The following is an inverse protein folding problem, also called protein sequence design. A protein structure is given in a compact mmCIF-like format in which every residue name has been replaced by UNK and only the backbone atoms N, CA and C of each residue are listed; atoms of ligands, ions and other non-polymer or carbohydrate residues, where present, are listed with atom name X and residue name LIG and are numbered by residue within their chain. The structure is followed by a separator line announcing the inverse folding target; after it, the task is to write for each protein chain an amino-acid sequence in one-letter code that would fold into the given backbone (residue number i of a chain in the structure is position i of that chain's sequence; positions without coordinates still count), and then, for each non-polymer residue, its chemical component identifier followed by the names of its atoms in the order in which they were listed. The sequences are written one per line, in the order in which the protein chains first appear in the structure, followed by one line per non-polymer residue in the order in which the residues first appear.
data_IF_011221630396
#
_entry.id   IF_011221630396
#
_cell.length_a   1.000
_cell.length_b   1.000
_cell.length_c   1.000
_cell.angle_alpha   90.00
_cell.angle_beta   90.00
_cell.angle_gamma   90.00
#
_symmetry.space_group_name_H-M   'P 1'
#
loop_
_entity.id
_entity.type
_entity.pdbx_description
1 polymer ?
#
# COMPACT_ATOMS: atom_id res chain seq x y z
N UNK A 1 -21.62 45.92 47.26
CA UNK A 1 -22.63 45.26 47.06
C UNK A 1 -22.55 43.89 46.90
N UNK A 2 -22.74 43.18 47.68
CA UNK A 2 -22.41 41.80 47.61
C UNK A 2 -23.59 41.30 46.52
N UNK A 3 -23.42 40.02 45.97
CA UNK A 3 -24.11 38.96 45.83
C UNK A 3 -23.09 37.69 45.25
N UNK A 4 -23.06 36.73 46.54
CA UNK A 4 -22.40 35.18 45.92
C UNK A 4 -23.33 34.33 45.13
N UNK A 5 -22.91 33.33 44.32
CA UNK A 5 -23.99 32.26 44.48
C UNK A 5 -22.88 30.99 43.32
N UNK A 6 -22.80 30.64 44.75
CA UNK A 6 -22.69 29.02 45.11
C UNK A 6 -22.55 27.85 43.83
N UNK A 7 -21.75 27.10 44.19
CA UNK A 7 -21.97 25.45 43.34
C UNK A 7 -22.11 24.73 43.71
N UNK A 8 -22.99 23.72 42.88
CA UNK A 8 -23.52 22.70 43.27
C UNK A 8 -22.58 21.43 42.51
N UNK A 9 -21.74 20.72 43.25
CA UNK A 9 -21.31 19.18 42.98
C UNK A 9 -22.08 18.55 42.73
N UNK A 10 -22.41 17.88 41.93
CA UNK A 10 -22.79 16.00 42.24
C UNK A 10 -22.35 15.31 42.07
N UNK A 11 -22.18 14.08 42.43
CA UNK A 11 -21.37 12.72 42.57
C UNK A 11 -22.47 12.34 42.29
N UNK A 12 -22.13 11.15 41.36
CA UNK A 12 -23.04 9.85 41.45
C UNK A 12 -22.02 8.69 41.13
N UNK A 13 -21.84 8.06 42.54
CA UNK A 13 -21.35 6.72 42.49
C UNK A 13 -22.03 5.91 42.01
N UNK A 14 -21.51 4.85 41.97
CA UNK A 14 -21.95 2.95 42.14
C UNK A 14 -22.98 2.53 41.10
N UNK A 15 -23.18 1.61 40.19
CA UNK A 15 -22.81 0.00 40.55
C UNK A 15 -22.40 -0.86 39.66
N UNK A 16 -21.90 -1.88 39.68
CA UNK A 16 -21.01 -3.00 39.52
C UNK A 16 -22.27 -3.96 39.61
N UNK A 17 -22.68 -4.54 38.28
CA UNK A 17 -23.13 -5.71 38.50
C UNK A 17 -22.60 -6.26 36.85
N UNK A 18 -22.06 -7.66 37.12
CA UNK A 18 -21.91 -8.74 36.18
C UNK A 18 -22.64 -8.98 35.24
N UNK A 19 -22.55 -8.71 34.19
CA UNK A 19 -23.34 -9.84 32.95
C UNK A 19 -22.72 -10.62 32.29
N UNK A 20 -22.57 -11.81 32.01
CA UNK A 20 -21.74 -13.13 31.23
C UNK A 20 -22.55 -12.53 29.86
N UNK A 21 -21.30 -11.98 28.87
CA UNK A 21 -21.88 -12.05 27.51
C UNK A 21 -21.74 -13.67 26.98
N UNK A 22 -22.63 -13.92 26.43
CA UNK A 22 -22.17 -15.54 25.65
C UNK A 22 -22.41 -14.61 24.03
N UNK A 23 -21.21 -15.51 23.51
CA UNK A 23 -20.95 -15.06 22.13
C UNK A 23 -22.19 -15.68 21.32
N UNK A 24 -22.99 -14.73 21.01
CA UNK A 24 -24.32 -14.91 19.93
C UNK A 24 -23.62 -15.27 18.67
N UNK A 25 -23.72 -16.22 17.69
CA UNK A 25 -23.57 -15.97 16.25
C UNK A 25 -24.46 -15.32 15.61
N UNK A 26 -24.46 -14.11 15.33
CA UNK A 26 -25.03 -13.47 14.28
C UNK A 26 -24.29 -12.72 13.36
N UNK A 27 -23.48 -12.75 13.09
CA UNK A 27 -22.50 -12.67 11.76
C UNK A 27 -22.49 -13.12 10.94
N UNK A 28 -22.36 -14.11 11.29
CA UNK A 28 -22.37 -15.39 9.94
C UNK A 28 -23.84 -15.35 8.74
N UNK A 29 -24.53 -14.85 9.67
CA UNK A 29 -25.84 -14.71 8.57
C UNK A 29 -25.94 -13.70 7.39
N UNK A 30 -25.22 -12.63 7.36
CA UNK A 30 -24.95 -11.14 6.26
C UNK A 30 -24.02 -12.02 5.34
N UNK A 31 -23.48 -12.57 5.35
CA UNK A 31 -21.67 -12.92 4.28
C UNK A 31 -22.96 -13.62 3.21
N UNK A 32 -23.73 -14.95 3.82
CA UNK A 32 -24.42 -15.55 3.26
C UNK A 32 -25.55 -14.81 2.59
N UNK A 33 -26.18 -13.96 2.22
CA UNK A 33 -27.23 -12.88 1.92
C UNK A 33 -26.44 -12.84 0.77
N UNK A 34 -25.42 -12.41 1.04
CA UNK A 34 -24.66 -11.45 -0.83
C UNK A 34 -24.13 -12.61 -1.97
N UNK A 35 -23.85 -13.83 -1.54
CA UNK A 35 -23.67 -14.76 -2.17
C UNK A 35 -24.59 -15.70 -2.98
N UNK A 36 -25.99 -15.26 -2.57
CA UNK A 36 -27.02 -16.03 -3.09
C UNK A 36 -27.87 -14.44 -4.36
N UNK A 37 -26.54 -13.66 -4.82
CA UNK A 37 -27.93 -12.54 -5.62
C UNK A 37 -27.21 -12.96 -6.97
N UNK A 38 -28.37 -13.03 -7.55
CA UNK A 38 -28.24 -13.86 -9.30
C UNK A 38 -27.34 -12.32 -9.87
N UNK A 39 -26.32 -12.79 -10.77
CA UNK A 39 -25.99 -12.01 -11.63
C UNK A 39 -26.87 -11.10 -11.89
N UNK A 40 -26.85 -9.75 -11.94
CA UNK A 40 -27.56 -8.66 -12.88
C UNK A 40 -27.11 -8.82 -14.42
N UNK A 41 -28.31 -8.81 -15.07
CA UNK A 41 -28.09 -8.85 -16.59
C UNK A 41 -28.19 -7.60 -16.85
N UNK A 42 -27.01 -7.23 -17.72
CA UNK A 42 -26.58 -6.42 -18.45
C UNK A 42 -27.63 -5.79 -19.68
N UNK A 43 -28.58 -4.58 -19.23
CA UNK A 43 -29.32 -4.02 -19.96
C UNK A 43 -28.84 -2.82 -20.62
N UNK A 44 -28.92 -2.88 -21.95
CA UNK A 44 -28.20 -2.22 -23.19
C UNK A 44 -28.51 -0.62 -22.66
N UNK A 45 -27.43 0.17 -23.44
CA UNK A 45 -27.37 1.22 -23.17
C UNK A 45 -27.12 1.22 -24.90
N UNK A 46 -28.40 1.59 -25.48
CA UNK A 46 -28.90 1.82 -27.10
C UNK A 46 -28.14 2.96 -27.41
N UNK A 47 -26.76 3.06 -28.16
CA UNK A 47 -26.81 4.28 -29.07
C UNK A 47 -27.28 4.02 -30.60
N UNK A 48 -28.05 4.92 -30.72
CA UNK A 48 -28.36 5.11 -32.09
C UNK A 48 -27.78 5.12 -33.31
N UNK A 49 -28.26 4.19 -34.74
CA UNK A 49 -27.64 4.28 -35.84
C UNK A 49 -26.48 4.25 -36.45
N UNK A 50 -26.51 3.25 -37.14
CA UNK A 50 -27.01 3.16 -38.81
C UNK A 50 -26.58 1.39 -39.50
N UNK A 51 -27.54 1.05 -40.48
CA UNK A 51 -27.20 0.35 -40.80
C UNK A 51 -26.17 -0.48 -41.44
N UNK A 52 -25.40 -1.42 -41.66
CA UNK A 52 -25.08 -2.05 -43.16
C UNK A 52 -25.14 -3.71 -42.42
N UNK A 53 -26.14 -4.73 -43.35
CA UNK A 53 -26.24 -6.01 -43.41
C UNK A 53 -24.81 -6.48 -43.71
N UNK A 54 -24.47 -7.42 -43.21
CA UNK A 54 -23.78 -8.57 -42.96
C UNK A 54 -24.32 -9.73 -42.05
N UNK A 55 -24.24 -11.32 -42.42
CA UNK A 55 -24.50 -12.21 -42.32
C UNK A 55 -23.91 -12.92 -41.19
N UNK A 56 -25.35 -13.48 -40.75
CA UNK A 56 -25.43 -14.39 -39.06
C UNK A 56 -24.32 -15.46 -39.40
N UNK A 57 -22.94 -15.16 -38.18
CA UNK A 57 -22.57 -16.27 -37.76
C UNK A 57 -23.26 -17.10 -36.03
N UNK A 58 -23.01 -18.16 -36.32
CA UNK A 58 -23.76 -19.04 -35.02
C UNK A 58 -22.65 -18.65 -34.45
N UNK A 59 -23.50 -18.70 -32.49
CA UNK A 59 -22.74 -18.77 -31.47
C UNK A 59 -22.13 -19.58 -31.16
N UNK A 60 -19.97 -19.15 -31.07
CA UNK A 60 -19.66 -20.14 -30.57
C UNK A 60 -19.84 -20.66 -29.25
N UNK A 61 -19.18 -21.80 -29.33
CA UNK A 61 -19.30 -22.26 -27.04
C UNK A 61 -18.61 -21.57 -26.14
N UNK A 62 -19.00 -21.96 -25.36
CA UNK A 62 -18.76 -21.20 -23.96
C UNK A 62 -17.43 -20.92 -23.61
N UNK A 63 -17.08 -19.86 -23.18
CA UNK A 63 -16.08 -19.28 -22.98
C UNK A 63 -14.85 -20.17 -22.11
N UNK A 64 -14.14 -20.77 -22.17
CA UNK A 64 -13.00 -21.26 -21.38
C UNK A 64 -12.43 -20.62 -20.49
N UNK A 65 -13.25 -20.98 -19.32
CA UNK A 65 -12.14 -20.03 -17.77
C UNK A 65 -10.85 -19.82 -18.33
N UNK A 66 -9.96 -18.47 -18.29
CA UNK A 66 -9.03 -18.41 -18.35
C UNK A 66 -8.41 -18.01 -17.21
N UNK A 67 -7.72 -19.19 -16.49
CA UNK A 67 -7.32 -19.41 -15.24
C UNK A 67 -5.87 -18.98 -15.13
N UNK A 68 -5.46 -17.85 -14.97
CA UNK A 68 -4.31 -16.73 -14.89
C UNK A 68 -3.36 -18.29 -13.54
N UNK A 69 -2.81 -18.43 -14.17
CA UNK A 69 -1.52 -19.17 -13.17
C UNK A 69 -1.12 -17.96 -12.37
N UNK A 70 -0.92 -17.62 -11.10
CA UNK A 70 -0.09 -16.77 -10.75
C UNK A 70 0.74 -17.64 -9.77
N UNK A 71 2.25 -17.35 -10.26
CA UNK A 71 3.54 -18.03 -9.75
C UNK A 71 3.48 -18.15 -7.73
N UNK A 72 3.65 -19.49 -7.45
CA UNK A 72 3.41 -19.31 -6.20
C UNK A 72 4.92 -19.03 -5.15
N UNK A 73 4.46 -17.81 -4.88
CA UNK A 73 6.14 -17.47 -4.19
C UNK A 73 5.91 -18.55 -2.72
N UNK A 74 7.54 -18.60 -2.81
CA UNK A 74 7.73 -19.45 -1.82
C UNK A 74 8.87 -18.87 -0.86
N UNK A 75 8.35 -18.22 0.48
CA UNK A 75 8.61 -17.75 1.52
C UNK A 75 9.91 -18.10 2.22
N UNK A 76 10.13 -19.66 1.88
CA UNK A 76 11.46 -20.18 2.79
C UNK A 76 12.96 -20.27 1.58
N UNK A 77 12.63 -19.96 0.55
CA UNK A 77 13.52 -19.65 -0.49
C UNK A 77 14.16 -18.42 -0.50
N UNK A 78 12.83 -17.43 -0.21
CA UNK A 78 13.46 -15.94 -0.13
C UNK A 78 14.34 -15.48 1.45
N UNK A 79 15.41 -14.87 0.79
CA UNK A 79 16.28 -14.03 2.06
C UNK A 79 15.34 -13.41 3.30
N UNK A 80 15.95 -14.09 4.50
CA UNK A 80 15.25 -13.89 5.45
C UNK A 80 15.26 -12.46 5.94
N UNK A 81 13.98 -11.50 6.33
CA UNK A 81 14.02 -10.50 6.21
C UNK A 81 13.35 -10.18 7.65
N UNK A 82 13.75 -8.91 8.64
CA UNK A 82 13.27 -8.31 9.51
C UNK A 82 11.46 -7.68 9.28
N UNK A 83 10.27 -7.64 9.95
CA UNK A 83 9.50 -6.92 9.65
C UNK A 83 9.53 -5.47 9.32
N UNK A 84 11.11 -4.40 9.83
CA UNK A 84 11.19 -3.47 9.29
C UNK A 84 11.90 -3.08 8.10
N UNK A 85 12.15 -3.97 7.34
CA UNK A 85 12.75 -4.33 6.18
C UNK A 85 12.28 -3.86 4.72
N UNK A 86 12.58 -2.91 3.83
CA UNK A 86 11.85 -2.64 2.58
C UNK A 86 11.75 -3.19 2.04
N UNK A 87 11.05 -4.28 1.30
CA UNK A 87 10.74 -5.14 -0.12
C UNK A 87 10.58 -4.84 -0.97
N UNK A 88 10.69 -5.54 -2.34
CA UNK A 88 9.63 -4.85 -3.70
C UNK A 88 8.54 -5.91 -3.40
N UNK A 89 7.36 -5.53 -3.68
CA UNK A 89 6.16 -5.54 -3.45
C UNK A 89 5.71 -6.59 -4.09
N UNK A 90 6.26 -6.48 -5.76
CA UNK A 90 6.45 -7.88 -6.88
C UNK A 90 6.68 -9.07 -6.92
N UNK A 91 7.78 -8.80 -5.68
CA UNK A 91 8.68 -10.24 -5.43
C UNK A 91 7.85 -11.23 -4.61
N UNK A 92 6.84 -10.23 -3.61
CA UNK A 92 5.59 -11.66 -3.19
C UNK A 92 4.89 -11.45 -4.02
N UNK A 93 4.43 -10.70 -4.51
CA UNK A 93 3.04 -10.42 -4.94
C UNK A 93 3.12 -10.28 -6.42
N UNK A 94 3.52 -11.47 -7.64
CA UNK A 94 3.94 -11.34 -8.55
C UNK A 94 2.90 -10.30 -9.67
N UNK A 95 1.59 -10.89 -9.28
CA UNK A 95 0.25 -10.29 -10.17
C UNK A 95 -0.46 -9.11 -9.78
N UNK A 96 0.41 -8.53 -8.87
CA UNK A 96 -0.22 -6.81 -8.45
C UNK A 96 -0.52 -6.00 -9.12
N UNK A 97 -1.28 -5.32 -9.49
CA UNK A 97 -1.17 -4.57 -10.52
C UNK A 97 -0.77 -2.67 -9.75
N UNK A 98 0.15 -2.15 -10.67
CA UNK A 98 1.04 -1.27 -10.05
C UNK A 98 1.00 0.41 -11.23
N UNK A 99 0.19 0.92 -10.83
CA UNK A 99 -0.03 2.34 -11.47
C UNK A 99 0.37 3.33 -10.34
N UNK A 100 1.83 3.61 -10.29
CA UNK A 100 2.01 4.72 -9.23
C UNK A 100 1.73 6.05 -9.94
N UNK A 101 0.75 6.85 -9.46
CA UNK A 101 0.50 7.87 -10.12
C UNK A 101 1.06 9.09 -9.34
N UNK A 102 1.92 9.60 -8.84
CA UNK A 102 3.18 10.14 -8.88
C UNK A 102 4.21 10.13 -9.53
N UNK A 103 4.36 8.82 -10.39
CA UNK A 103 5.72 8.73 -11.28
C UNK A 103 4.98 8.95 -12.08
N UNK A 104 3.99 9.36 -12.92
CA UNK A 104 3.45 10.16 -13.80
C UNK A 104 3.15 11.35 -13.69
N UNK A 105 2.72 12.64 -14.49
CA UNK A 105 1.94 13.13 -14.85
C UNK A 105 0.64 13.63 -14.65
N UNK A 106 -0.16 12.43 -14.13
CA UNK A 106 -1.34 12.32 -14.10
C UNK A 106 -1.68 12.32 -12.65
N UNK A 107 -1.60 13.03 -11.80
CA UNK A 107 -2.23 13.66 -10.36
C UNK A 107 -2.29 14.75 -10.27
N UNK A 108 -2.28 15.25 -8.63
CA UNK A 108 -2.94 16.38 -8.79
C UNK A 108 -1.79 17.91 -8.98
N UNK A 109 -0.86 16.99 -8.67
CA UNK A 109 0.34 18.34 -9.06
C UNK A 109 0.64 18.84 -10.46
N UNK A 110 0.16 17.90 -11.36
CA UNK A 110 0.44 17.83 -12.87
C UNK A 110 1.76 17.54 -13.57
N UNK A 111 2.74 17.15 -12.38
CA UNK A 111 4.09 16.74 -12.84
C UNK A 111 4.47 14.99 -12.26
N UNK A 112 5.53 15.27 -12.45
CA UNK A 112 6.16 13.69 -12.12
C UNK A 112 7.30 14.00 -10.94
N UNK A 113 6.73 13.55 -9.47
CA UNK A 113 6.67 13.67 -8.95
C UNK A 113 8.13 12.64 -7.77
N UNK A 114 7.69 11.49 -8.56
CA UNK A 114 8.68 9.85 -8.66
C UNK A 114 9.60 9.87 -9.55
N UNK A 115 11.06 9.86 -9.20
CA UNK A 115 11.96 9.00 -10.24
C UNK A 115 11.86 7.10 -10.24
N UNK A 116 11.10 6.60 -9.39
CA UNK A 116 11.16 5.22 -9.32
C UNK A 116 9.71 4.93 -9.92
N UNK A 117 9.17 3.27 -10.56
CA UNK A 117 7.91 2.75 -10.44
C UNK A 117 7.77 1.60 -9.57
N UNK A 118 8.76 1.20 -9.14
CA UNK A 118 8.56 -0.39 -8.45
C UNK A 118 7.87 0.20 -6.83
N UNK A 119 7.19 -0.61 -6.56
CA UNK A 119 6.90 -0.33 -4.96
C UNK A 119 7.47 -0.98 -3.91
N UNK A 120 7.79 -0.56 -2.70
CA UNK A 120 8.34 -0.60 -1.85
C UNK A 120 7.48 -0.60 -0.40
N UNK A 121 7.75 -1.38 0.48
CA UNK A 121 6.86 -1.59 1.48
C UNK A 121 7.52 -2.37 2.51
N UNK A 122 7.26 -2.24 4.19
CA UNK A 122 7.85 -2.76 4.58
C UNK A 122 7.43 -4.59 5.11
N UNK A 123 8.28 -5.04 5.21
CA UNK A 123 7.96 -6.71 4.80
C UNK A 123 7.04 -6.94 5.80
N UNK A 124 6.46 -6.53 6.91
CA UNK A 124 5.49 -7.11 7.54
C UNK A 124 3.75 -6.51 7.03
N UNK A 125 3.83 -5.44 6.26
CA UNK A 125 3.00 -4.99 5.79
C UNK A 125 2.54 -5.89 4.46
N UNK A 126 4.04 -6.49 3.53
CA UNK A 126 3.65 -6.67 2.21
C UNK A 126 3.03 -8.41 2.79
N UNK A 127 3.85 -8.80 4.09
CA UNK A 127 3.45 -10.51 4.01
C UNK A 127 1.66 -10.04 4.36
N UNK A 128 1.11 -9.39 4.95
CA UNK A 128 -0.73 -9.16 5.26
C UNK A 128 -1.04 -8.64 3.86
N UNK A 129 -0.87 -7.99 2.95
CA UNK A 129 -0.85 -7.87 1.60
C UNK A 129 -1.10 -8.72 0.81
N UNK A 130 -0.37 -9.82 1.03
CA UNK A 130 -0.27 -11.24 0.43
C UNK A 130 -1.99 -12.00 0.53
N UNK A 131 -2.45 -11.86 2.05
CA UNK A 131 -3.23 -12.43 2.55
C UNK A 131 -4.65 -12.04 1.58
N UNK A 132 -4.52 -10.35 1.98
CA UNK A 132 -5.02 -9.52 1.41
C UNK A 132 -5.83 -10.52 0.12
N UNK A 133 -4.88 -10.39 -1.40
CA UNK A 133 -4.38 -10.00 -2.48
C UNK A 133 -5.08 -12.20 -2.80
N UNK A 134 -4.62 -12.73 -1.82
CA UNK A 134 -5.45 -13.96 -1.71
C UNK A 134 -6.80 -14.19 -1.68
N UNK A 135 -7.46 -13.51 -0.52
CA UNK A 135 -8.77 -13.75 -0.40
C UNK A 135 -9.73 -12.79 -1.45
N UNK A 136 -8.86 -11.50 -2.34
CA UNK A 136 -9.43 -10.59 -3.29
C UNK A 136 -10.10 -11.77 -4.60
N UNK A 137 -8.39 -12.97 -4.71
CA UNK A 137 -8.83 -13.76 -5.85
C UNK A 137 -9.54 -14.51 -6.03
N UNK A 138 -10.02 -14.96 -4.97
CA UNK A 138 -10.92 -16.17 -4.84
C UNK A 138 -12.27 -15.31 -4.96
N UNK A 139 -12.54 -14.28 -5.23
CA UNK A 139 -13.78 -13.26 -5.14
C UNK A 139 -13.42 -12.70 -6.54
N UNK A 140 -12.63 -13.05 -8.01
CA UNK A 140 -12.41 -12.83 -8.75
C UNK A 140 -11.43 -10.78 -8.70
N UNK A 141 -10.96 -10.58 -7.79
CA UNK A 141 -10.50 -9.49 -7.87
C UNK A 141 -8.95 -9.05 -8.09
N UNK A 142 -8.18 -8.28 -7.75
CA UNK A 142 -7.30 -7.72 -7.52
C UNK A 142 -6.61 -6.36 -7.55
N UNK A 143 -5.48 -6.64 -6.26
CA UNK A 143 -5.41 -5.04 -5.98
C UNK A 143 -4.69 -4.61 -7.24
N UNK A 144 -5.04 -3.05 -7.12
CA UNK A 144 -3.92 -1.99 -7.84
C UNK A 144 -3.74 -1.19 -7.48
N UNK A 145 -2.54 -0.72 -7.06
CA UNK A 145 -1.65 0.68 -5.97
C UNK A 145 -1.42 1.60 -6.84
N UNK A 146 -2.14 2.85 -6.24
CA UNK A 146 -1.94 3.93 -6.97
C UNK A 146 -0.32 4.72 -6.05
N UNK A 147 -0.36 4.52 -4.80
CA UNK A 147 0.78 4.78 -3.83
C UNK A 147 0.90 4.37 -2.76
N UNK A 148 2.46 4.24 -2.22
CA UNK A 148 2.69 3.31 -1.42
C UNK A 148 3.81 4.00 -0.58
N UNK A 149 5.42 3.19 -0.49
CA UNK A 149 6.47 4.05 0.45
C UNK A 149 6.26 5.68 -0.53
N UNK A 150 6.57 6.73 0.31
CA UNK A 150 6.81 8.10 -0.10
C UNK A 150 7.77 8.37 0.71
N UNK A 151 9.30 8.77 -0.60
CA UNK A 151 10.22 9.10 0.38
C UNK A 151 9.77 10.72 1.09
N UNK A 152 10.87 11.11 1.63
CA UNK A 152 10.41 12.36 2.48
C UNK A 152 10.48 13.81 1.40
N UNK A 153 11.28 13.69 0.47
CA UNK A 153 11.58 14.18 -0.80
C UNK A 153 10.82 14.60 -1.72
N UNK A 154 10.04 13.50 -2.00
CA UNK A 154 8.58 13.29 -2.95
C UNK A 154 7.54 13.84 -2.05
N UNK A 155 7.12 13.73 -0.63
CA UNK A 155 6.80 14.34 0.19
C UNK A 155 6.62 16.34 0.20
N UNK A 156 7.95 16.41 0.38
CA UNK A 156 8.75 17.98 0.27
C UNK A 156 7.65 18.68 -1.26
N UNK A 157 7.84 17.65 -2.18
CA UNK A 157 7.30 18.40 -3.59
C UNK A 157 5.78 18.48 -3.74
N UNK A 158 5.19 17.49 -3.32
CA UNK A 158 3.40 17.46 -3.21
C UNK A 158 2.90 18.48 -2.22
N UNK A 159 4.04 18.88 -0.72
CA UNK A 159 4.18 19.67 -0.15
C UNK A 159 3.86 21.30 -0.46
N UNK A 160 4.55 21.69 -1.43
CA UNK A 160 4.76 22.93 -2.12
C UNK A 160 4.27 22.99 -3.49
N UNK A 161 3.47 22.03 -3.88
CA UNK A 161 2.53 22.28 -4.97
C UNK A 161 1.23 22.18 -4.11
N UNK A 162 1.10 21.83 -3.12
CA UNK A 162 -0.28 22.11 -2.11
C UNK A 162 0.17 22.38 -0.24
N UNK A 163 0.54 23.48 -0.07
CA UNK A 163 0.58 23.70 1.32
C UNK A 163 -0.63 23.66 2.34
N UNK A 164 -1.40 23.02 2.07
CA UNK A 164 -2.91 22.60 3.09
C UNK A 164 -2.43 21.11 3.95
N UNK A 165 -2.64 21.07 5.04
CA UNK A 165 -2.72 19.80 5.55
C UNK A 165 -3.96 19.37 5.98
N UNK A 166 -5.04 20.00 5.32
CA UNK A 166 -6.15 19.54 5.36
C UNK A 166 -5.92 17.90 4.08
N UNK A 167 -5.33 18.49 2.54
CA UNK A 167 -4.95 17.51 1.76
C UNK A 167 -3.27 16.90 1.61
N UNK A 168 -2.49 17.38 1.94
CA UNK A 168 -1.01 16.59 1.86
C UNK A 168 -0.80 17.18 3.44
N UNK A 169 -0.13 16.41 3.86
CA UNK A 169 0.60 16.36 5.09
C UNK A 169 1.79 16.95 5.07
N UNK A 170 1.80 17.78 6.42
CA UNK A 170 2.87 18.46 5.99
C UNK A 170 4.26 17.89 6.56
N UNK A 171 5.81 17.76 5.44
CA UNK A 171 6.29 16.39 5.40
C UNK A 171 7.31 17.01 7.12
N UNK A 172 7.51 18.20 7.88
CA UNK A 172 7.94 18.62 9.42
C UNK A 172 7.09 17.98 10.19
N UNK A 173 6.19 17.91 10.14
CA UNK A 173 5.39 18.20 11.21
C UNK A 173 5.16 16.17 11.87
N UNK A 174 6.25 14.93 10.88
CA UNK A 174 5.85 13.59 11.81
C UNK A 174 4.58 13.02 11.07
N UNK A 175 3.64 13.57 10.37
CA UNK A 175 2.40 13.07 10.61
C UNK A 175 2.26 12.22 9.36
N UNK A 176 2.64 12.49 8.14
CA UNK A 176 2.93 11.68 7.15
C UNK A 176 3.10 9.97 6.74
N UNK A 177 2.20 9.32 7.00
CA UNK A 177 1.84 8.11 7.26
C UNK A 177 2.75 7.04 5.90
N UNK A 178 2.54 7.38 4.56
CA UNK A 178 3.02 6.96 3.44
C UNK A 178 4.66 6.71 3.82
N UNK A 179 5.47 7.94 4.47
CA UNK A 179 6.90 7.67 4.89
C UNK A 179 7.60 6.72 5.73
N UNK A 180 6.57 6.06 6.54
CA UNK A 180 6.68 5.24 7.09
C UNK A 180 6.66 3.85 6.83
N UNK A 181 6.51 3.36 5.31
CA UNK A 181 6.41 2.49 4.49
C UNK A 181 5.47 1.00 4.63
N UNK A 182 3.99 1.54 5.82
CA UNK A 182 3.69 0.75 6.24
C UNK A 182 1.89 1.35 5.34
N UNK A 183 1.76 1.96 5.06
CA UNK A 183 0.56 2.76 3.81
C UNK A 183 0.50 2.72 2.49
N UNK A 184 -0.55 2.46 1.90
CA UNK A 184 -0.75 1.94 0.63
C UNK A 184 -2.41 3.04 0.44
N UNK A 185 -2.13 2.99 -0.87
CA UNK A 185 -3.09 3.65 -1.63
C UNK A 185 -3.38 2.57 -2.77
N UNK A 186 -4.98 1.94 -2.52
CA UNK A 186 -5.45 0.83 -3.43
C UNK A 186 -6.90 1.26 -3.94
N UNK A 187 -7.11 0.67 -5.00
CA UNK A 187 -8.14 0.47 -5.57
C UNK A 187 -8.24 -1.40 -5.88
N UNK A 188 -9.19 -1.36 -6.99
CA UNK A 188 -10.05 -2.70 -7.02
C UNK A 188 -10.04 -2.76 -8.75
N UNK A 189 -9.37 -3.99 -9.40
CA UNK A 189 -9.38 -4.51 -10.57
C UNK A 189 -9.68 -5.53 -10.81
N UNK A 190 -10.63 -6.26 -11.84
CA UNK A 190 -11.42 -7.20 -11.74
C UNK A 190 -10.21 -8.38 -12.37
N UNK A 191 -10.98 -9.96 -12.75
CA UNK A 191 -9.90 -10.81 -13.43
C UNK A 191 -9.12 -10.46 -14.69
N UNK A 192 -9.48 -9.41 -15.10
CA UNK A 192 -9.11 -8.72 -16.89
C UNK A 192 -8.12 -7.62 -16.62
N UNK A 193 -8.13 -7.05 -15.40
CA UNK A 193 -6.98 -6.07 -15.18
C UNK A 193 -7.89 -4.94 -15.10
N UNK A 194 -9.05 -4.88 -15.43
CA UNK A 194 -9.69 -3.66 -15.48
C UNK A 194 -10.25 -3.16 -14.35
N UNK A 195 -9.97 -1.39 -13.88
CA UNK A 195 -11.17 -1.30 -12.38
C UNK A 195 -12.33 -1.26 -13.04
N UNK A 196 -13.10 -1.33 -11.20
CA UNK A 196 -14.04 -1.61 -11.00
C UNK A 196 -14.54 -0.40 -10.77
N UNK A 197 -15.70 0.09 -10.66
CA UNK A 197 -16.56 1.00 -10.35
C UNK A 197 -16.35 1.64 -8.77
N UNK A 198 -15.60 2.99 -8.55
CA UNK A 198 -15.22 2.94 -7.05
C UNK A 198 -16.05 4.86 -6.73
N UNK A 199 -15.95 5.07 -5.58
CA UNK A 199 -16.70 6.24 -5.32
C UNK A 199 -16.30 7.26 -6.09
N UNK A 200 -14.81 7.78 -5.68
CA UNK A 200 -14.22 8.38 -6.61
C UNK A 200 -12.71 7.95 -7.62
N UNK A 201 -12.35 8.65 -8.03
CA UNK A 201 -10.64 8.66 -8.64
C UNK A 201 -9.85 8.85 -7.30
N UNK A 202 -8.40 8.96 -7.72
CA UNK A 202 -7.03 8.85 -6.66
C UNK A 202 -7.68 10.54 -6.01
N UNK A 203 -7.06 10.90 -5.47
CA UNK A 203 -6.60 12.13 -5.01
C UNK A 203 -8.00 13.45 -5.32
N UNK A 204 -9.36 12.80 -5.31
CA UNK A 204 -10.17 13.52 -5.58
C UNK A 204 -10.42 14.30 -3.75
N UNK A 205 -10.44 15.02 -3.42
CA UNK A 205 -10.36 15.95 -2.33
C UNK A 205 -11.59 17.10 -2.14
N UNK A 206 -12.69 16.15 -3.02
CA UNK A 206 -13.90 16.13 -2.20
C UNK A 206 -14.93 15.50 -1.24
N UNK A 207 -15.85 15.65 -0.94
CA UNK A 207 -16.13 14.98 0.31
C UNK A 207 -16.74 13.50 0.17
N UNK A 208 -17.44 13.30 -1.34
CA UNK A 208 -17.21 12.55 -2.47
C UNK A 208 -15.77 10.93 -1.88
N UNK A 209 -15.11 11.19 -1.85
CA UNK A 209 -14.26 10.68 -0.95
C UNK A 209 -14.18 9.76 0.05
N UNK A 210 -15.03 10.00 1.11
CA UNK A 210 -14.69 9.78 2.34
C UNK A 210 -15.54 8.43 1.95
N UNK A 211 -15.49 7.63 3.46
CA UNK A 211 -15.83 6.59 3.77
C UNK A 211 -17.49 6.10 4.55
N UNK A 212 -18.43 7.22 3.97
CA UNK A 212 -19.47 7.20 4.10
C UNK A 212 -20.41 6.63 3.03
N UNK A 213 -20.20 6.72 1.58
CA UNK A 213 -20.57 5.84 0.76
C UNK A 213 -21.80 6.52 0.13
N UNK A 214 -22.74 7.17 0.84
CA UNK A 214 -23.95 7.33 0.74
C UNK A 214 -24.06 8.42 -0.02
N UNK A 215 -23.62 8.78 -0.98
CA UNK A 215 -23.48 9.69 -2.33
C UNK A 215 -22.80 9.19 -3.54
N UNK A 216 -22.66 7.78 -3.64
CA UNK A 216 -21.97 7.42 -4.59
C UNK A 216 -23.29 6.33 -5.25
N UNK A 217 -22.97 5.38 -6.45
CA UNK A 217 -23.62 4.26 -6.67
C UNK A 217 -23.78 3.38 -5.49
N UNK A 218 -24.67 2.08 -6.22
CA UNK A 218 -24.76 0.96 -5.21
C UNK A 218 -23.53 0.13 -5.84
N UNK A 219 -23.35 0.05 -6.53
CA UNK A 219 -22.13 -0.26 -6.84
C UNK A 219 -21.11 -0.21 -6.72
N UNK A 220 -20.44 1.15 -6.32
CA UNK A 220 -19.22 1.91 -6.39
C UNK A 220 -19.50 1.74 -4.82
N UNK A 221 -20.40 1.90 -3.68
CA UNK A 221 -20.58 1.60 -2.32
C UNK A 221 -19.64 -0.14 -2.09
N UNK A 222 -20.74 -0.59 -2.82
CA UNK A 222 -20.32 -2.33 -2.83
C UNK A 222 -19.16 -2.76 -2.83
N UNK A 223 -18.07 -2.04 -3.64
CA UNK A 223 -16.75 -2.68 -4.00
C UNK A 223 -16.08 -1.30 -3.06
N UNK A 224 -16.20 -0.51 -2.45
CA UNK A 224 -15.02 -0.04 -1.74
C UNK A 224 -15.55 -0.53 -0.57
N UNK A 225 -16.85 -1.03 -0.04
CA UNK A 225 -17.49 -1.56 1.08
C UNK A 225 -16.12 -2.81 1.29
N UNK A 226 -16.55 -3.86 0.06
CA UNK A 226 -15.59 -5.21 0.02
C UNK A 226 -14.29 -5.07 0.16
N UNK A 227 -13.70 -3.94 -0.45
CA UNK A 227 -11.86 -3.41 -0.32
C UNK A 227 -11.93 -3.10 1.10
N UNK A 228 -13.03 -2.29 1.52
CA UNK A 228 -12.64 -2.00 3.22
C UNK A 228 -12.44 -3.12 4.37
N UNK A 229 -13.53 -4.04 3.93
CA UNK A 229 -13.95 -5.35 4.79
C UNK A 229 -12.45 -6.50 4.58
N UNK A 230 -12.10 -6.58 3.52
CA UNK A 230 -10.89 -7.31 3.12
C UNK A 230 -9.55 -6.82 4.01
N UNK A 231 -9.38 -5.52 3.55
CA UNK A 231 -8.22 -4.89 3.93
C UNK A 231 -8.21 -4.41 5.52
N UNK A 232 -9.22 -4.57 6.18
CA UNK A 232 -9.46 -4.48 7.78
C UNK A 232 -9.41 -5.84 8.75
N UNK A 233 -9.90 -6.92 7.55
CA UNK A 233 -9.56 -8.05 8.37
C UNK A 233 -8.37 -8.90 8.17
N UNK A 234 -7.67 -8.36 7.57
CA UNK A 234 -5.83 -8.50 7.27
C UNK A 234 -5.23 -7.67 8.47
N UNK A 235 -5.77 -6.57 8.90
CA UNK A 235 -5.10 -5.42 9.76
C UNK A 235 -4.37 -4.20 9.00
N UNK A 236 -5.57 -4.14 8.16
CA UNK A 236 -5.28 -2.31 8.14
C UNK A 236 -5.90 -1.82 8.50
N UNK A 237 -6.16 -0.35 8.64
CA UNK A 237 -6.95 0.59 8.76
C UNK A 237 -7.24 1.41 7.77
N UNK A 238 -8.28 1.81 7.63
CA UNK A 238 -8.69 2.83 6.78
C UNK A 238 -8.42 4.40 7.00
N UNK A 239 -8.79 5.51 6.65
CA UNK A 239 -8.48 6.66 6.74
C UNK A 239 -9.73 6.99 6.51
N UNK A 240 -10.74 7.90 6.85
CA UNK A 240 -11.95 8.77 7.11
C UNK A 240 -12.36 9.08 5.74
N UNK A 241 -11.39 9.80 5.66
CA UNK A 241 -11.61 11.00 4.64
C UNK A 241 -11.05 10.63 3.17
N UNK A 242 -10.29 9.45 2.91
CA UNK A 242 -9.82 8.65 1.49
C UNK A 242 -10.27 7.26 1.63
N UNK A 243 -11.33 6.77 0.75
CA UNK A 243 -11.52 5.35 0.73
C UNK A 243 -10.63 4.23 0.06
N UNK A 244 -9.75 4.66 -0.33
CA UNK A 244 -8.39 4.36 -1.14
C UNK A 244 -6.99 3.99 -0.13
N UNK A 245 -7.32 4.97 0.81
CA UNK A 245 -5.81 4.49 1.98
C UNK A 245 -5.76 4.10 3.06
N UNK A 246 -4.87 3.10 3.17
CA UNK A 246 -5.09 2.16 4.15
C UNK A 246 -3.87 2.18 4.90
N UNK A 247 -3.73 2.17 6.02
CA UNK A 247 -2.01 1.99 7.15
C UNK A 247 -2.62 0.80 7.91
N UNK A 248 -1.43 0.17 7.65
CA UNK A 248 -1.25 -1.28 8.33
C UNK A 248 -1.05 -0.55 10.00
N UNK A 249 -1.24 -1.60 10.89
CA UNK A 249 -1.39 -0.82 12.33
C UNK A 249 0.16 -1.26 13.13
N UNK A 250 1.28 -1.69 12.75
CA UNK A 250 1.97 -1.59 13.42
C UNK A 250 2.76 0.01 12.59
N UNK A 251 3.36 0.20 14.38
CA UNK A 251 3.60 1.74 14.16
C UNK A 251 5.07 1.26 13.90
N UNK A 252 5.79 2.56 12.77
CA UNK A 252 7.06 2.27 12.46
C UNK A 252 7.15 4.25 12.40
N UNK A 253 8.29 4.53 12.73
CA UNK A 253 9.30 5.54 12.34
C UNK A 253 8.92 5.83 11.20
N UNK A 254 9.25 7.30 10.66
CA UNK A 254 9.46 7.85 9.37
C UNK A 254 10.93 7.84 8.96
N UNK A 255 10.56 6.82 7.63
CA UNK A 255 12.28 6.54 6.89
C UNK A 255 12.85 7.46 6.36
N UNK A 256 14.25 7.56 6.86
CA UNK A 256 15.04 8.77 6.52
C UNK A 256 16.02 8.17 5.58
N UNK A 257 16.43 6.63 5.42
CA UNK A 257 17.28 6.26 4.73
C UNK A 257 17.01 5.60 3.51
N UNK A 258 15.89 4.84 3.27
CA UNK A 258 15.84 4.10 2.33
C UNK A 258 14.81 5.06 1.31
N UNK A 259 15.70 5.03 -0.14
CA UNK A 259 14.92 5.33 -1.09
C UNK A 259 14.74 4.80 -2.66
N UNK A 260 13.39 4.45 -2.82
CA UNK A 260 13.22 3.30 -4.27
C UNK A 260 13.72 3.83 -5.09
N UNK A 261 14.18 5.44 -5.49
CA UNK A 261 14.85 5.72 -6.56
C UNK A 261 16.31 5.81 -6.33
N UNK A 262 17.13 5.56 -5.43
CA UNK A 262 18.60 4.77 -5.08
C UNK A 262 18.50 3.64 -5.91
N UNK A 263 17.63 2.42 -5.41
CA UNK A 263 17.59 0.99 -5.59
C UNK A 263 18.92 0.99 -6.54
N UNK A 264 20.34 0.34 -6.53
CA UNK A 264 20.35 -0.02 -7.97
C UNK A 264 21.95 -1.05 -7.36
N UNK A 265 22.25 -1.89 -8.03
CA UNK A 265 23.03 -2.90 -8.08
C UNK A 265 24.95 -2.14 -7.89
N UNK A 266 25.73 -2.58 -6.80
CA UNK A 266 27.21 -2.09 -6.78
C UNK A 266 27.71 -3.14 -6.25
N UNK A 267 29.00 -2.72 -6.03
CA UNK A 267 30.35 -4.16 -6.11
C UNK A 267 31.13 -3.13 -5.08
N UNK A 268 31.97 -4.17 -4.71
CA UNK A 268 33.00 -3.71 -3.27
C UNK A 268 34.55 -3.52 -4.47
N UNK A 269 34.94 -2.20 -4.05
CA UNK A 269 36.21 -1.97 -4.85
C UNK A 269 37.25 -1.75 -4.07
N UNK A 270 38.07 -2.51 -3.76
CA UNK A 270 38.96 -2.86 -2.57
C UNK A 270 40.13 -3.85 -2.72
N UNK A 271 40.97 -3.93 -1.82
CA UNK A 271 42.53 -5.23 -2.08
C UNK A 271 41.91 -6.48 -1.21
N UNK A 272 40.84 -6.43 -0.01
CA UNK A 272 40.74 -7.87 -0.22
C UNK A 272 39.34 -7.33 0.12
N UNK A 273 38.88 -6.92 0.96
CA UNK A 273 37.26 -6.84 1.59
C UNK A 273 36.71 -5.69 1.91
N UNK A 274 35.55 -5.41 2.27
CA UNK A 274 35.05 -4.26 2.89
C UNK A 274 34.22 -4.40 3.85
N UNK A 275 34.30 -3.62 5.23
CA UNK A 275 33.10 -4.06 5.99
C UNK A 275 32.02 -3.50 6.14
N UNK A 276 30.68 -4.47 6.05
CA UNK A 276 29.38 -4.58 6.52
C UNK A 276 28.86 -3.93 7.77
N UNK A 277 28.58 -2.80 8.52
CA UNK A 277 28.47 -2.55 9.69
C UNK A 277 27.12 -2.55 10.03
N UNK A 278 27.03 -2.26 11.56
CA UNK A 278 25.35 -2.35 11.90
C UNK A 278 24.74 -0.69 12.10
N UNK A 279 25.82 0.26 11.72
CA UNK A 279 25.51 1.76 11.98
C UNK A 279 26.85 2.16 10.75
N UNK A 280 26.19 3.72 10.04
CA UNK A 280 27.04 4.49 9.31
C UNK A 280 28.20 5.25 10.12
N UNK A 281 28.98 4.37 10.98
CA UNK A 281 30.49 4.81 11.58
C UNK A 281 31.48 3.56 11.37
N UNK A 282 32.56 4.12 10.90
CA UNK A 282 33.75 3.49 10.65
C UNK A 282 34.53 2.61 11.80
N UNK A 283 33.54 3.20 13.46
CA UNK A 283 34.02 2.40 14.50
C UNK A 283 32.65 1.03 15.24
N UNK A 284 31.95 1.24 13.96
CA UNK A 284 31.07 0.51 14.56
C UNK A 284 31.02 -1.07 14.38
N UNK A 285 30.14 -2.08 14.91
CA UNK A 285 30.61 -3.80 15.24
C UNK A 285 30.39 -3.89 13.58
N UNK A 286 31.39 -5.27 13.10
CA UNK A 286 31.09 -5.27 11.79
C UNK A 286 29.68 -6.43 11.49
N UNK A 287 29.20 -6.58 11.05
CA UNK A 287 28.44 -7.42 10.52
C UNK A 287 28.76 -9.30 9.74
N UNK A 288 29.36 -8.70 9.01
CA UNK A 288 29.96 -9.31 7.87
C UNK A 288 30.87 -8.88 6.95
N UNK A 289 31.91 -9.83 6.35
CA UNK A 289 33.10 -8.42 5.50
C UNK A 289 32.31 -9.16 3.69
N UNK A 290 32.53 -7.86 3.11
CA UNK A 290 32.22 -8.41 1.61
C UNK A 290 33.11 -8.36 0.71
N UNK A 291 33.65 -9.52 0.26
CA UNK A 291 35.00 -9.71 -0.74
C UNK A 291 34.93 -8.70 -2.05
N UNK A 292 36.50 -8.30 -2.49
CA UNK A 292 36.57 -7.56 -3.46
C UNK A 292 35.61 -8.24 -4.89
N UNK A 293 35.14 -7.23 -5.51
CA UNK A 293 33.85 -7.23 -6.85
C UNK A 293 32.90 -8.08 -6.27
N UNK A 294 32.66 -8.45 -5.12
CA UNK A 294 31.07 -8.87 -4.97
C UNK A 294 29.97 -8.07 -4.62
N UNK A 295 28.94 -8.36 -5.26
CA UNK A 295 28.11 -7.93 -5.69
C UNK A 295 27.00 -7.19 -4.68
N UNK A 296 25.87 -6.36 -4.03
CA UNK A 296 25.28 -5.90 -2.96
C UNK A 296 24.50 -4.42 -3.90
N UNK A 297 22.94 -5.28 -2.99
CA UNK A 297 22.05 -3.89 -3.20
C UNK A 297 22.42 -2.63 -2.47
N UNK A 298 22.37 -1.31 -2.91
CA UNK A 298 22.34 -0.33 -2.88
C UNK A 298 20.85 0.10 -2.48
N UNK A 299 20.56 0.89 -1.10
CA UNK A 299 19.58 0.59 -0.51
C UNK A 299 19.41 2.65 -0.36
N UNK A 300 20.15 2.97 0.07
CA UNK A 300 20.19 4.30 0.42
C UNK A 300 21.28 4.73 0.69
N UNK A 301 21.32 6.59 1.06
CA UNK A 301 22.42 6.52 1.45
C UNK A 301 22.80 7.68 2.86
N UNK A 302 23.32 7.87 3.56
CA UNK A 302 23.86 8.46 4.94
C UNK A 302 25.13 9.06 5.31
N UNK A 303 25.42 9.73 5.20
CA UNK A 303 26.49 10.97 5.36
C UNK A 303 27.63 9.69 5.44
N UNK A 304 28.41 9.74 4.30
CA UNK A 304 29.17 8.73 3.33
C UNK A 304 29.13 7.32 3.39
N UNK A 305 27.83 7.06 4.06
CA UNK A 305 27.72 5.28 3.95
C UNK A 305 26.57 5.05 2.92
N UNK A 306 26.70 4.14 2.55
CA UNK A 306 25.62 3.34 1.76
C UNK A 306 24.99 2.35 2.53
N UNK A 307 23.76 2.80 2.71
CA UNK A 307 22.69 1.44 3.36
C UNK A 307 22.65 0.57 2.55
N UNK A 308 22.71 -0.85 2.67
CA UNK A 308 22.97 -2.04 1.60
C UNK A 308 22.35 -3.40 1.70
N UNK A 309 21.64 -4.38 0.87
CA UNK A 309 21.64 -5.70 0.84
C UNK A 309 22.65 -6.19 0.77
N UNK A 310 22.98 -7.38 1.08
CA UNK A 310 23.99 -8.01 0.61
C UNK A 310 23.51 -9.50 1.53
N UNK A 311 23.18 -10.39 0.31
CA UNK A 311 23.21 -11.91 0.35
C UNK A 311 22.30 -12.18 1.98
N UNK A 312 21.16 -10.89 2.21
CA UNK A 312 20.12 -11.13 2.82
C UNK A 312 20.22 -10.43 4.12
N UNK A 313 21.68 -10.14 4.57
CA UNK A 313 21.91 -9.13 5.71
C UNK A 313 22.45 -7.48 5.01
N UNK A 314 21.44 -6.47 5.80
CA UNK A 314 21.92 -5.35 5.97
C UNK A 314 22.88 -4.70 7.22
N UNK A 315 22.83 -3.55 5.83
CA UNK A 315 23.87 -2.88 7.24
C UNK A 315 24.51 -1.63 6.14
N UNK A 316 25.41 -1.06 6.56
CA UNK A 316 26.52 0.20 6.05
C UNK A 316 27.94 -0.68 5.46
N UNK A 317 27.87 0.16 4.34
CA UNK A 317 29.58 0.40 4.23
C UNK A 317 29.64 1.88 3.65
N UNK A 318 31.38 1.88 3.67
CA UNK A 318 31.86 3.50 3.17
C UNK A 318 31.55 3.11 1.98
N UNK A 319 30.93 4.55 1.37
CA UNK A 319 30.87 4.85 -0.05
C UNK A 319 32.29 4.60 -0.95
N UNK A 320 33.70 5.14 -0.45
CA UNK A 320 34.79 5.14 -1.57
C UNK A 320 35.18 3.79 -1.34
N UNK A 321 34.72 2.47 -1.06
CA UNK A 321 35.32 1.20 -1.31
C UNK A 321 34.45 0.89 -2.31
N UNK A 322 33.12 1.29 -3.03
CA UNK A 322 32.59 0.53 -3.95
C UNK A 322 32.41 1.53 -5.38
N UNK A 323 32.20 0.82 -6.60
CA UNK A 323 31.71 1.19 -7.37
C UNK A 323 30.01 1.09 -8.30
N UNK A 324 29.51 1.68 -8.84
CA UNK A 324 28.06 0.79 -9.79
C UNK A 324 28.28 -0.10 -10.79
N UNK A 325 27.67 -1.12 -10.58
CA UNK A 325 27.86 -1.71 -11.61
C UNK A 325 27.21 -1.24 -13.19
N UNK A 326 27.31 -1.06 -14.14
CA UNK A 326 26.67 -0.66 -14.88
C UNK A 326 25.31 -1.50 -15.57
#
# INVERSE_FOLDING_TARGET
MRRKLTALLLFFTLLLSGCCYAPGNERASFVESWLKLPALPMEDYQSTKEHHNEEAETPSTPNESVTIEVPVVNLDEMPKREPGDFVKLRDYIPDIVVELKYATSSNFTGQVVYDFTEVYLRYSTVLKLMDVQAELRELGYRLKVWDAFRPLTAQEKLWNAKPDPQYVSNPWTGTNSHSRGNTIDVTLVNAEGREVEMPTGFDDFSTYADRDYSDCTDAAAANAMLLQEIMEKHGFKGLQTEWWHYTENTDYDIEKIFDPGTVSIWRAECNEYINLRVSPNVSAEVLTTIPDNNQFTVLGWINGFAYIDYQGTRGYVNADYMSRVE
#
